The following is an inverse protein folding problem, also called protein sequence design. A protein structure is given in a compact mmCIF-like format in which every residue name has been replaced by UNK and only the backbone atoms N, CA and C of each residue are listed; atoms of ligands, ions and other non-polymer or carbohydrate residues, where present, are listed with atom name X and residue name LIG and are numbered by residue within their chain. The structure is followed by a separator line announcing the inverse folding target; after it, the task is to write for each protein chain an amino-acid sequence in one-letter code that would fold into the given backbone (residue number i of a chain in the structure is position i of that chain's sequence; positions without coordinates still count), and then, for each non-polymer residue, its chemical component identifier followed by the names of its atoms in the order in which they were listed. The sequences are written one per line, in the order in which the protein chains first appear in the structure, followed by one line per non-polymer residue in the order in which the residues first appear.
data_IF_212634476553
#
_entry.id   IF_212634476553
#
_cell.length_a   1.000
_cell.length_b   1.000
_cell.length_c   1.000
_cell.angle_alpha   90.00
_cell.angle_beta   90.00
_cell.angle_gamma   90.00
#
_symmetry.space_group_name_H-M   'P 1'
#
loop_
_entity.id
_entity.type
_entity.pdbx_description
1 polymer ?
#
# COMPACT_ATOMS: atom_id res chain seq x y z
N UNK A 1 14.93 -2.99 28.59
CA UNK A 1 13.71 -2.74 28.23
C UNK A 1 13.83 -0.89 27.19
N UNK A 2 13.38 -1.38 25.85
CA UNK A 2 13.67 -0.63 25.09
C UNK A 2 13.10 1.24 25.44
N UNK A 3 13.78 2.33 25.43
CA UNK A 3 13.42 3.29 25.83
C UNK A 3 13.83 4.40 24.57
N UNK A 4 12.37 5.50 23.94
CA UNK A 4 12.72 6.32 23.13
C UNK A 4 13.19 7.83 23.90
N UNK A 5 13.44 8.31 23.00
CA UNK A 5 14.03 9.72 23.60
C UNK A 5 13.11 10.90 22.56
N UNK A 6 12.21 10.96 22.65
CA UNK A 6 11.38 12.07 21.50
C UNK A 6 12.46 13.36 21.39
N UNK A 7 12.52 13.95 20.12
CA UNK A 7 12.94 15.09 20.35
C UNK A 7 11.97 16.69 21.18
N UNK A 8 13.06 17.05 22.21
CA UNK A 8 12.49 18.12 23.24
C UNK A 8 11.64 17.40 24.50
N UNK A 9 11.98 16.17 24.59
CA UNK A 9 11.98 15.18 25.88
C UNK A 9 13.12 15.21 26.73
N UNK A 10 12.85 15.83 28.09
CA UNK A 10 13.75 15.51 28.95
C UNK A 10 14.20 14.35 29.47
N UNK A 11 13.64 12.87 29.26
CA UNK A 11 13.51 11.91 29.83
C UNK A 11 13.28 10.58 28.80
N UNK A 12 14.00 10.07 28.10
CA UNK A 12 13.47 8.64 27.30
C UNK A 12 12.14 8.16 27.99
N UNK A 13 11.32 7.47 27.20
CA UNK A 13 9.92 6.88 27.35
C UNK A 13 9.99 5.74 27.08
N UNK A 14 9.95 4.81 28.42
CA UNK A 14 10.25 3.25 28.02
C UNK A 14 9.02 2.99 26.72
N UNK A 15 9.32 2.10 25.93
CA UNK A 15 8.37 1.26 24.99
C UNK A 15 8.05 -0.05 25.62
N UNK A 16 6.95 -0.55 26.05
CA UNK A 16 6.59 -1.33 27.21
C UNK A 16 5.62 -2.13 26.25
N UNK A 17 5.44 -3.40 26.06
CA UNK A 17 4.81 -4.43 25.54
C UNK A 17 3.45 -4.75 25.89
N UNK A 18 3.13 -4.14 27.28
CA UNK A 18 2.20 -4.66 28.01
C UNK A 18 0.62 -3.99 27.79
N UNK A 19 0.56 -2.73 27.69
CA UNK A 19 -0.41 -1.47 27.79
C UNK A 19 -0.48 -0.71 25.96
N UNK A 20 -1.86 -0.76 25.75
CA UNK A 20 -1.67 -0.05 24.62
C UNK A 20 -1.26 1.00 24.83
N UNK A 21 -0.14 1.86 24.09
CA UNK A 21 -0.13 3.24 24.27
C UNK A 21 -0.17 3.93 22.67
N UNK A 22 -0.73 5.10 23.29
CA UNK A 22 -0.48 6.11 21.82
C UNK A 22 0.55 7.30 21.54
N UNK A 23 1.43 7.59 21.54
CA UNK A 23 2.06 8.89 21.27
C UNK A 23 1.92 9.50 19.89
N UNK A 24 1.15 11.44 20.03
CA UNK A 24 0.99 11.87 19.03
C UNK A 24 1.77 13.34 19.19
N UNK A 25 1.79 13.65 17.86
CA UNK A 25 3.04 14.80 18.16
C UNK A 25 1.88 15.85 17.32
N UNK A 26 1.56 16.75 18.06
CA UNK A 26 1.01 18.25 18.05
C UNK A 26 1.92 18.88 17.78
N UNK A 27 1.59 19.24 16.55
CA UNK A 27 2.74 20.42 16.13
C UNK A 27 3.25 20.97 15.00
N UNK A 28 2.93 22.60 14.37
CA UNK A 28 2.71 22.79 12.98
C UNK A 28 3.96 23.04 12.12
N UNK A 29 5.04 22.50 12.06
CA UNK A 29 6.62 22.60 11.73
C UNK A 29 7.16 21.69 11.98
N UNK A 30 6.74 20.14 11.38
CA UNK A 30 7.76 19.31 10.53
C UNK A 30 8.79 19.70 10.40
N UNK A 31 9.74 19.59 9.70
CA UNK A 31 11.52 19.86 8.83
C UNK A 31 10.83 19.49 7.36
N UNK A 32 10.91 19.67 6.29
CA UNK A 32 10.54 19.57 5.22
C UNK A 32 11.78 19.35 4.77
N UNK A 33 12.13 17.61 4.94
CA UNK A 33 13.04 17.07 5.33
C UNK A 33 12.78 15.62 3.68
N UNK A 34 14.32 15.48 2.81
CA UNK A 34 14.03 14.73 1.79
C UNK A 34 13.29 13.38 1.92
N UNK A 35 12.78 12.69 3.07
CA UNK A 35 11.90 11.51 2.96
C UNK A 35 11.20 10.95 2.49
N UNK A 36 10.63 11.97 1.64
CA UNK A 36 9.18 11.83 0.37
C UNK A 36 9.93 12.76 -0.99
N UNK A 37 11.10 12.12 -0.99
CA UNK A 37 11.32 12.80 -2.55
C UNK A 37 10.70 11.66 -3.60
N UNK A 38 9.69 12.51 -4.17
CA UNK A 38 8.80 12.19 -5.30
C UNK A 38 9.96 11.57 -6.07
N UNK A 39 10.79 12.54 -6.71
CA UNK A 39 11.89 12.43 -7.61
C UNK A 39 13.00 11.09 -7.34
N UNK A 40 13.26 11.07 -5.49
CA UNK A 40 14.09 10.06 -5.45
C UNK A 40 13.71 8.18 -5.35
N UNK A 41 12.58 9.07 -5.15
CA UNK A 41 11.11 7.30 -4.64
C UNK A 41 9.76 7.58 -5.32
N UNK A 42 9.67 7.35 -6.48
CA UNK A 42 8.37 7.62 -7.61
C UNK A 42 7.73 6.60 -7.49
N UNK A 43 7.52 5.78 -6.48
CA UNK A 43 6.79 4.94 -5.88
C UNK A 43 6.07 4.72 -4.62
N UNK A 44 4.73 4.80 -4.14
CA UNK A 44 4.53 4.00 -2.99
C UNK A 44 4.25 2.48 -2.69
N UNK A 45 4.83 1.77 -2.02
CA UNK A 45 4.20 0.32 -1.88
C UNK A 45 3.25 0.26 -1.09
N UNK A 46 2.08 -0.42 -0.86
CA UNK A 46 1.03 -0.90 0.19
C UNK A 46 0.99 -1.92 0.25
N UNK A 47 1.33 -2.36 1.60
CA UNK A 47 1.25 -3.86 2.16
C UNK A 47 -0.30 -4.06 2.79
N UNK A 48 -0.20 -5.52 2.64
CA UNK A 48 -1.44 -6.21 3.03
C UNK A 48 -1.86 -6.03 4.31
N UNK A 49 -0.66 -6.01 5.48
CA UNK A 49 -0.62 -5.38 6.76
C UNK A 49 -0.98 -4.03 7.28
N UNK A 50 -0.83 -2.69 5.75
CA UNK A 50 -1.83 -1.97 6.30
C UNK A 50 -0.56 -0.64 6.40
N UNK A 51 0.82 -1.67 6.05
CA UNK A 51 2.07 -0.57 5.87
C UNK A 51 2.32 0.25 4.30
N UNK A 52 2.87 1.81 4.43
CA UNK A 52 2.67 2.03 3.33
C UNK A 52 4.24 3.00 3.18
N UNK A 53 4.80 2.36 2.26
CA UNK A 53 6.08 2.99 2.27
C UNK A 53 6.80 3.50 1.03
N UNK A 54 7.10 4.61 0.65
CA UNK A 54 7.66 5.12 -0.36
C UNK A 54 8.92 4.55 -0.72
N UNK A 55 8.97 4.42 -1.92
CA UNK A 55 10.00 3.42 -2.85
C UNK A 55 10.41 3.88 -4.12
N UNK A 56 11.44 3.81 -4.56
CA UNK A 56 11.52 3.23 -5.59
C UNK A 56 11.92 1.85 -6.13
N UNK A 57 10.96 1.06 -6.94
CA UNK A 57 10.96 -0.75 -7.68
C UNK A 57 11.57 -0.42 -8.35
N UNK A 58 12.45 -1.31 -8.53
CA UNK A 58 13.39 -1.71 -9.28
C UNK A 58 13.51 -2.98 -9.67
N UNK A 59 12.43 -4.17 -9.55
CA UNK A 59 12.11 -5.10 -10.03
C UNK A 59 10.89 -5.94 -9.48
N UNK A 60 10.79 -7.02 -10.13
CA UNK A 60 9.73 -7.92 -9.93
C UNK A 60 9.40 -8.96 -10.58
N UNK A 61 9.27 -10.29 -9.96
CA UNK A 61 9.06 -11.25 -10.57
C UNK A 61 8.15 -12.07 -10.53
N UNK A 62 6.53 -11.93 -9.82
CA UNK A 62 5.60 -12.82 -9.38
C UNK A 62 6.20 -13.21 -7.72
N UNK A 63 7.03 -13.76 -7.41
CA UNK A 63 7.62 -13.88 -5.78
C UNK A 63 8.31 -13.05 -5.31
N UNK A 64 9.14 -11.86 -5.71
CA UNK A 64 10.15 -10.99 -4.81
C UNK A 64 9.60 -9.68 -5.39
N UNK A 65 9.78 -9.08 -4.75
CA UNK A 65 9.62 -7.16 -5.42
C UNK A 65 11.01 -6.94 -5.34
N UNK A 66 11.92 -6.22 -5.74
CA UNK A 66 13.11 -5.51 -5.42
C UNK A 66 12.89 -3.64 -5.53
N UNK A 67 13.38 -3.39 -4.51
CA UNK A 67 13.11 -2.09 -4.11
C UNK A 67 14.12 -1.55 -3.17
N UNK A 68 13.98 0.21 -3.27
CA UNK A 68 14.63 0.84 -2.41
C UNK A 68 14.01 1.54 -1.58
N UNK A 69 14.27 2.20 -0.28
CA UNK A 69 12.97 2.57 0.48
C UNK A 69 14.28 3.57 1.64
N UNK A 70 13.56 5.15 1.42
CA UNK A 70 14.56 5.87 2.85
C UNK A 70 14.56 5.59 4.33
N UNK A 71 14.00 4.03 4.13
CA UNK A 71 13.70 3.89 5.55
C UNK A 71 14.52 2.62 5.64
N UNK A 72 14.34 1.47 4.83
CA UNK A 72 14.30 0.20 4.93
C UNK A 72 15.86 -0.02 4.28
N UNK A 73 16.48 -0.99 5.16
CA UNK A 73 17.83 -1.30 4.40
C UNK A 73 18.08 -2.32 3.54
N UNK A 74 17.08 -3.09 3.97
CA UNK A 74 17.15 -4.65 3.11
C UNK A 74 16.29 -4.48 1.59
N UNK A 75 16.26 -5.04 0.24
CA UNK A 75 16.17 -4.24 -1.09
C UNK A 75 15.35 -5.23 -1.56
N UNK A 76 14.62 -6.13 -0.68
CA UNK A 76 13.78 -7.51 -1.21
C UNK A 76 12.81 -7.68 -0.46
N UNK A 77 11.40 -7.90 -1.09
CA UNK A 77 10.36 -8.23 -0.06
C UNK A 77 9.32 -9.06 -0.80
N UNK A 78 8.79 -10.14 -1.00
CA UNK A 78 8.01 -11.40 -0.66
C UNK A 78 7.03 -10.50 -1.40
N UNK A 79 6.22 -10.99 -2.48
CA UNK A 79 5.32 -10.03 -3.70
C UNK A 79 3.61 -10.76 -3.03
N UNK A 80 4.08 -11.40 -2.11
CA UNK A 80 3.03 -12.00 -0.98
C UNK A 80 2.48 -11.09 -0.35
N UNK A 81 3.31 -10.03 0.17
CA UNK A 81 2.82 -8.71 1.12
C UNK A 81 2.50 -7.67 0.37
N UNK A 82 2.44 -7.51 -0.98
CA UNK A 82 2.20 -6.61 -1.95
C UNK A 82 0.48 -6.51 -2.07
N UNK A 83 0.01 -5.19 -1.33
CA UNK A 83 -1.38 -5.12 -1.78
C UNK A 83 -1.68 -4.15 -2.78
N UNK A 84 -0.29 -3.10 -3.07
CA UNK A 84 -0.26 -2.18 -4.17
C UNK A 84 0.59 -1.81 -4.68
N UNK A 85 0.78 -1.11 -5.62
CA UNK A 85 2.03 -0.47 -6.27
C UNK A 85 1.72 1.16 -6.71
N UNK A 86 1.78 2.49 -6.24
CA UNK A 86 1.42 3.18 -6.76
C UNK A 86 2.30 4.29 -7.46
N UNK A 87 2.46 4.60 -8.35
CA UNK A 87 3.43 5.50 -9.54
C UNK A 87 3.00 7.00 -9.26
N UNK A 88 3.87 7.78 -8.41
CA UNK A 88 3.75 9.12 -8.58
C UNK A 88 4.21 9.71 -9.75
N UNK A 89 3.54 10.47 -10.38
CA UNK A 89 4.07 11.00 -11.17
C UNK A 89 5.32 12.25 -11.55
N UNK A 90 6.59 11.50 -12.07
CA UNK A 90 7.49 12.89 -12.18
C UNK A 90 6.84 14.46 -12.31
N UNK A 91 7.61 15.30 -11.63
CA UNK A 91 7.42 16.65 -11.85
C UNK A 91 7.68 16.94 -12.93
N UNK A 92 7.39 17.55 -14.22
CA UNK A 92 8.42 18.04 -15.22
C UNK A 92 8.08 17.33 -16.35
N UNK A 93 6.90 16.30 -16.79
CA UNK A 93 6.87 15.96 -17.83
C UNK A 93 4.97 15.94 -18.39
N UNK A 94 5.18 16.91 -19.14
CA UNK A 94 3.45 17.94 -19.40
C UNK A 94 3.03 16.54 -20.17
N UNK A 95 2.11 15.68 -19.92
CA UNK A 95 1.46 14.95 -19.95
C UNK A 95 0.35 15.72 -20.30
N UNK A 96 -0.45 16.02 -21.65
CA UNK A 96 -1.54 16.26 -22.47
C UNK A 96 -2.49 15.81 -21.90
N UNK A 97 -2.76 15.63 -20.93
CA UNK A 97 -4.44 15.37 -19.98
C UNK A 97 -4.74 16.55 -19.72
N UNK A 98 -6.30 17.10 -19.62
CA UNK A 98 -6.48 18.10 -18.91
C UNK A 98 -6.83 17.59 -17.66
N UNK A 99 -5.48 18.07 -16.51
CA UNK A 99 -5.25 18.20 -15.31
C UNK A 99 -6.27 19.26 -14.64
N UNK A 100 -7.55 18.94 -14.26
CA UNK A 100 -7.89 19.83 -13.40
C UNK A 100 -8.11 19.51 -12.03
N UNK A 101 -7.66 20.19 -11.14
CA UNK A 101 -8.03 20.34 -9.73
C UNK A 101 -7.39 19.18 -8.88
N UNK A 102 -6.60 18.32 -8.77
CA UNK A 102 -6.62 16.64 -7.96
C UNK A 102 -5.39 16.94 -7.04
N UNK A 103 -4.54 17.63 -7.29
CA UNK A 103 -3.54 18.28 -6.80
C UNK A 103 -3.03 18.43 -5.39
N UNK A 104 -4.00 19.43 -4.61
CA UNK A 104 -3.71 19.77 -3.27
C UNK A 104 -4.99 18.92 -2.26
N UNK A 105 -6.07 17.78 -3.30
CA UNK A 105 -7.02 17.36 -2.47
C UNK A 105 -6.31 15.81 -1.37
N UNK A 106 -5.48 15.76 -1.67
CA UNK A 106 -5.51 14.16 -1.82
C UNK A 106 -4.38 14.21 -0.01
N UNK A 107 -3.32 14.98 0.27
CA UNK A 107 -2.71 15.55 1.79
C UNK A 107 -4.21 15.66 2.52
N UNK A 108 -5.67 16.35 2.47
CA UNK A 108 -6.80 16.68 3.20
C UNK A 108 -7.28 15.97 3.41
N UNK A 109 -7.17 14.76 2.73
CA UNK A 109 -8.31 13.60 2.28
C UNK A 109 -8.33 12.17 3.43
N UNK A 110 -7.30 12.21 4.45
CA UNK A 110 -6.72 10.96 5.31
C UNK A 110 -8.05 10.90 6.47
N UNK A 111 -9.07 12.02 6.17
CA UNK A 111 -10.15 12.18 7.36
C UNK A 111 -11.39 12.08 7.28
N UNK A 112 -11.73 12.08 5.51
CA UNK A 112 -12.94 11.67 4.82
C UNK A 112 -12.97 9.84 4.27
N UNK A 113 -13.83 9.40 4.30
CA UNK A 113 -14.61 8.03 3.91
C UNK A 113 -15.06 7.58 2.68
N UNK A 114 -15.31 8.73 1.77
CA UNK A 114 -15.30 8.94 -0.06
C UNK A 114 -14.13 8.24 -0.45
N UNK A 115 -13.83 6.69 -0.16
CA UNK A 115 -12.38 6.70 -0.65
C UNK A 115 -12.22 6.48 -2.42
N UNK A 116 -12.80 5.95 -3.09
CA UNK A 116 -12.67 5.69 -4.22
C UNK A 116 -12.65 6.81 -5.54
N UNK A 117 -13.21 8.01 -5.09
CA UNK A 117 -13.38 8.88 -6.03
C UNK A 117 -11.99 10.10 -5.62
N UNK A 118 -11.23 9.38 -4.47
CA UNK A 118 -9.72 9.98 -4.52
C UNK A 118 -8.96 9.36 -5.42
N UNK A 119 -8.83 8.39 -5.47
CA UNK A 119 -8.13 7.38 -6.42
C UNK A 119 -8.34 7.66 -7.93
N UNK A 120 -9.38 8.67 -8.56
CA UNK A 120 -9.31 9.47 -9.66
C UNK A 120 -9.78 8.22 -10.62
N UNK A 121 -10.32 7.29 -10.61
CA UNK A 121 -11.14 5.81 -10.54
C UNK A 121 -12.62 6.70 -11.05
N UNK A 122 -13.05 6.02 -11.63
CA UNK A 122 -14.92 5.96 -11.95
C UNK A 122 -15.04 4.73 -11.35
N UNK A 123 -15.87 4.77 -10.61
CA UNK A 123 -16.86 3.59 -9.46
C UNK A 123 -17.26 2.15 -10.02
N UNK A 124 -18.09 2.69 -11.35
CA UNK A 124 -18.62 2.09 -12.20
C UNK A 124 -17.60 1.36 -13.29
N UNK A 125 -16.66 1.92 -13.46
CA UNK A 125 -15.61 1.12 -14.55
C UNK A 125 -14.76 0.01 -13.29
N UNK A 126 -14.74 0.64 -11.93
CA UNK A 126 -13.89 -0.07 -10.99
C UNK A 126 -14.79 -1.57 -10.64
N UNK A 127 -16.18 -1.22 -10.53
CA UNK A 127 -17.25 -2.26 -10.22
C UNK A 127 -17.43 -3.09 -11.44
N UNK A 128 -17.40 -3.08 -12.35
CA UNK A 128 -17.18 -3.64 -13.56
C UNK A 128 -15.71 -4.50 -14.03
N UNK A 129 -14.49 -3.63 -13.37
CA UNK A 129 -13.47 -4.70 -13.33
C UNK A 129 -13.32 -5.35 -12.28
N UNK A 130 -13.62 -5.31 -11.10
CA UNK A 130 -13.54 -6.49 -10.10
C UNK A 130 -14.78 -7.09 -10.15
N UNK A 131 -15.51 -7.16 -10.80
CA UNK A 131 -16.93 -8.52 -11.16
C UNK A 131 -15.63 -8.98 -12.51
N UNK A 132 -15.56 -10.81 -11.96
CA UNK A 132 -15.43 -11.54 -12.61
C UNK A 132 -15.93 -12.50 -13.70
N UNK A 133 -15.83 -12.57 -14.99
CA UNK A 133 -16.90 -13.26 -15.75
C UNK A 133 -16.91 -14.45 -15.59
N UNK A 134 -18.13 -15.12 -16.04
CA UNK A 134 -18.34 -16.45 -15.73
C UNK A 134 -17.23 -17.71 -15.86
N UNK A 135 -16.70 -17.29 -17.37
CA UNK A 135 -15.58 -17.85 -18.00
C UNK A 135 -14.48 -17.99 -17.60
N UNK A 136 -13.73 -17.05 -16.45
CA UNK A 136 -13.09 -16.80 -15.87
C UNK A 136 -13.20 -17.18 -14.17
N UNK A 137 -14.32 -17.99 -14.01
CA UNK A 137 -14.60 -18.36 -12.35
C UNK A 137 -13.51 -18.96 -11.63
N UNK A 138 -12.80 -20.05 -12.48
CA UNK A 138 -11.80 -21.05 -12.09
C UNK A 138 -10.24 -20.24 -12.48
N UNK A 139 -9.81 -19.28 -13.39
CA UNK A 139 -8.94 -18.47 -13.52
C UNK A 139 -8.98 -17.23 -13.17
N UNK A 140 -9.47 -16.75 -11.86
CA UNK A 140 -10.04 -15.02 -11.78
C UNK A 140 -8.09 -14.42 -12.12
N UNK A 141 -8.52 -12.93 -12.47
CA UNK A 141 -7.53 -12.12 -12.27
C UNK A 141 -6.82 -11.87 -11.19
N UNK A 142 -5.53 -11.76 -10.98
CA UNK A 142 -4.96 -11.41 -9.55
C UNK A 142 -4.55 -9.94 -9.30
N UNK A 143 -4.86 -9.17 -10.71
CA UNK A 143 -4.23 -7.86 -10.67
C UNK A 143 -5.35 -6.69 -11.39
N UNK A 144 -5.01 -5.87 -11.04
CA UNK A 144 -6.14 -4.69 -11.97
C UNK A 144 -4.67 -3.64 -12.43
N UNK A 145 -4.67 -3.39 -13.13
CA UNK A 145 -3.69 -2.35 -13.67
C UNK A 145 -4.62 -1.53 -14.16
N UNK A 146 -4.00 0.16 -13.40
CA UNK A 146 -4.53 1.75 -13.79
C UNK A 146 -3.75 2.52 -14.33
N UNK A 147 -4.33 2.95 -15.74
CA UNK A 147 -3.26 3.59 -16.11
C UNK A 147 -3.89 5.46 -15.75
N UNK A 148 -2.71 5.85 -16.26
CA UNK A 148 -3.34 7.64 -15.67
C UNK A 148 -4.09 8.55 -16.55
N UNK A 149 -5.09 8.09 -17.54
CA UNK A 149 -5.97 8.17 -18.42
C UNK A 149 -7.37 7.45 -17.21
N UNK A 150 -7.09 6.86 -16.10
CA UNK A 150 -8.13 6.55 -15.17
C UNK A 150 -8.58 5.02 -16.33
N UNK A 151 -8.20 4.45 -17.12
CA UNK A 151 -8.70 3.42 -17.41
C UNK A 151 -8.05 1.77 -16.77
N UNK A 152 -8.94 0.91 -16.86
CA UNK A 152 -8.86 -0.46 -15.90
C UNK A 152 -8.78 -1.46 -16.90
N UNK A 153 -7.29 -2.27 -16.64
CA UNK A 153 -7.18 -3.45 -17.15
C UNK A 153 -7.16 -4.47 -15.99
N UNK A 154 -7.57 -5.86 -16.12
CA UNK A 154 -7.58 -7.27 -15.64
C UNK A 154 -6.49 -7.66 -15.91
N UNK A 155 -6.07 -8.18 -14.77
CA UNK A 155 -4.67 -9.07 -15.52
C UNK A 155 -3.89 -9.76 -14.67
N UNK A 156 -2.80 -10.34 -15.09
CA UNK A 156 -1.70 -10.85 -13.93
C UNK A 156 -0.30 -9.79 -14.28
N UNK A 157 0.15 -9.27 -12.67
CA UNK A 157 2.12 -8.42 -12.73
C UNK A 157 2.28 -9.98 -13.31
N UNK A 158 3.40 -9.64 -14.14
CA UNK A 158 4.17 -10.70 -14.51
C UNK A 158 5.82 -10.26 -14.25
N UNK A 159 5.81 -9.01 -14.71
CA UNK A 159 7.08 -8.39 -14.23
C UNK A 159 7.31 -6.77 -13.97
N UNK A 160 8.16 -6.35 -13.70
CA UNK A 160 8.27 -4.82 -13.73
C UNK A 160 9.36 -4.35 -13.38
N UNK A 161 10.08 -3.29 -13.95
CA UNK A 161 11.41 -2.40 -13.81
C UNK A 161 11.14 -0.85 -13.82
N UNK A 162 12.42 -0.57 -13.41
CA UNK A 162 12.06 0.78 -13.68
C UNK A 162 11.45 1.53 -14.74
N UNK A 163 11.22 1.07 -15.70
CA UNK A 163 10.78 1.63 -17.24
C UNK A 163 9.29 0.81 -17.62
N UNK A 164 9.01 0.03 -16.92
CA UNK A 164 8.28 -0.78 -17.81
C UNK A 164 7.33 -2.01 -16.97
N UNK A 165 6.33 -1.99 -17.02
CA UNK A 165 5.60 -3.16 -16.35
C UNK A 165 5.20 -4.59 -17.59
N UNK A 166 5.18 -5.90 -17.10
CA UNK A 166 4.55 -6.94 -18.03
C UNK A 166 3.79 -6.89 -17.33
N UNK A 167 2.47 -7.25 -18.01
CA UNK A 167 1.08 -7.44 -18.03
C UNK A 167 0.99 -8.07 -18.77
N UNK A 168 0.27 -9.08 -18.01
CA UNK A 168 -0.63 -10.60 -18.98
C UNK A 168 -2.45 -10.18 -18.74
N UNK A 169 -3.10 -9.92 -19.78
CA UNK A 169 -4.51 -9.79 -19.66
C UNK A 169 -5.08 -11.22 -21.19
N UNK A 170 -5.95 -11.76 -20.46
CA UNK A 170 -6.39 -12.68 -21.88
C UNK A 170 -5.75 -13.88 -22.54
N UNK A 171 -4.72 -14.10 -21.60
CA UNK A 171 -3.28 -14.78 -22.57
C UNK A 171 -2.37 -13.58 -23.01
N UNK A 172 -2.37 -12.83 -23.14
CA UNK A 172 -1.69 -11.74 -24.11
C UNK A 172 -0.72 -10.51 -22.93
N UNK A 173 0.17 -11.26 -23.15
CA UNK A 173 1.39 -10.13 -22.54
C UNK A 173 1.68 -9.20 -23.46
N UNK A 174 1.53 -8.16 -22.72
CA UNK A 174 1.75 -6.74 -23.18
C UNK A 174 2.90 -5.99 -22.15
N UNK A 175 3.75 -5.34 -22.58
CA UNK A 175 5.18 -3.90 -21.97
C UNK A 175 4.06 -2.99 -22.03
N UNK A 176 3.82 -2.39 -20.71
CA UNK A 176 3.41 -1.04 -20.79
C UNK A 176 4.26 0.02 -20.22
N UNK A 177 5.34 1.53 -20.83
CA UNK A 177 5.38 1.82 -20.19
C UNK A 177 5.14 2.40 -18.79
N UNK A 178 5.86 2.72 -17.63
CA UNK A 178 5.60 3.22 -16.27
C UNK A 178 4.95 4.21 -16.33
N UNK A 179 5.49 5.31 -16.88
CA UNK A 179 4.77 6.54 -16.49
C UNK A 179 3.54 7.04 -17.35
N UNK A 180 2.95 5.64 -17.95
CA UNK A 180 1.43 5.40 -18.68
C UNK A 180 0.62 5.08 -17.10
N UNK A 181 1.24 4.33 -16.31
CA UNK A 181 0.75 3.51 -15.37
C UNK A 181 0.45 4.87 -13.69
N UNK A 182 -0.43 4.37 -13.13
CA UNK A 182 -1.02 5.40 -11.93
C UNK A 182 -0.59 3.95 -11.26
N UNK A 183 -0.98 3.05 -11.41
CA UNK A 183 -1.45 1.83 -9.96
C UNK A 183 -1.36 0.50 -10.54
N UNK A 184 -1.05 -0.02 -9.84
CA UNK A 184 -1.30 -1.61 -9.73
C UNK A 184 -1.40 -2.31 -8.87
N UNK A 185 -2.86 -3.04 -8.53
CA UNK A 185 -3.34 -3.41 -7.40
C UNK A 185 -3.70 -4.83 -7.06
N UNK A 186 -3.17 -5.90 -6.03
CA UNK A 186 -3.54 -7.06 -6.39
C UNK A 186 -5.07 -7.11 -5.83
N UNK A 187 -5.85 -7.96 -6.27
CA UNK A 187 -7.17 -8.32 -6.32
C UNK A 187 -7.49 -9.44 -5.96
N UNK A 188 -6.67 -10.07 -5.74
CA UNK A 188 -7.19 -11.63 -5.26
C UNK A 188 -8.31 -12.02 -4.01
N UNK A 189 -9.02 -12.90 -4.13
CA UNK A 189 -9.73 -12.90 -3.16
C UNK A 189 -9.03 -13.73 -1.92
N UNK A 190 -9.55 -12.99 -1.12
CA UNK A 190 -9.15 -13.56 0.41
C UNK A 190 -8.96 -15.00 0.83
N UNK A 191 -10.27 -15.92 0.52
CA UNK A 191 -10.20 -17.24 0.12
C UNK A 191 -9.01 -17.90 -0.56
N UNK A 192 -8.73 -16.95 -1.46
CA UNK A 192 -7.28 -17.88 -2.14
C UNK A 192 -6.15 -17.21 -1.89
N UNK A 193 -5.89 -16.53 -0.05
CA UNK A 193 -4.53 -16.52 -0.05
C UNK A 193 -4.08 -17.26 0.86
N UNK A 194 -2.87 -17.55 1.31
CA UNK A 194 -2.84 -18.34 2.40
C UNK A 194 -3.14 -18.62 3.68
N UNK A 195 -3.82 -18.48 3.91
CA UNK A 195 -4.43 -18.44 5.61
C UNK A 195 -3.72 -17.56 6.38
N UNK A 196 -3.31 -16.20 5.99
CA UNK A 196 -3.00 -15.31 6.78
C UNK A 196 -3.90 -14.20 6.76
N UNK A 197 -4.83 -13.95 7.53
CA UNK A 197 -5.54 -12.94 8.03
C UNK A 197 -4.74 -11.52 8.20
N UNK A 198 -4.80 -10.51 7.84
CA UNK A 198 -4.15 -9.33 8.18
C UNK A 198 -3.85 -9.06 9.26
N UNK A 199 -4.27 -9.39 10.68
CA UNK A 199 -3.86 -9.63 12.06
C UNK A 199 -3.18 -10.68 11.97
N UNK A 200 -3.50 -11.89 11.39
CA UNK A 200 -2.52 -12.74 11.80
C UNK A 200 -0.69 -12.28 11.06
N UNK A 201 -0.57 -11.41 10.10
CA UNK A 201 0.37 -10.59 9.78
C UNK A 201 1.16 -9.58 10.88
N UNK A 202 0.19 -9.56 11.80
CA UNK A 202 0.44 -8.74 12.80
C UNK A 202 0.62 -9.40 14.18
N UNK A 203 1.89 -10.34 14.35
CA UNK A 203 2.37 -10.79 15.87
C UNK A 203 2.64 -9.44 16.92
N UNK A 204 1.82 -8.89 17.73
CA UNK A 204 1.74 -8.17 17.67
C UNK A 204 2.24 -7.35 19.57
N UNK A 205 2.74 -8.46 20.22
CA UNK A 205 3.08 -8.33 21.50
C UNK A 205 4.58 -7.06 21.74
N UNK A 206 5.41 -7.24 20.41
CA UNK A 206 6.82 -6.59 20.68
C UNK A 206 7.04 -5.53 19.53
N UNK A 207 5.78 -5.31 18.87
CA UNK A 207 5.27 -4.44 17.31
C UNK A 207 5.41 -3.10 17.76
N UNK A 208 5.52 -2.13 17.05
CA UNK A 208 5.25 -0.90 17.05
C UNK A 208 4.86 -0.06 15.80
N UNK A 209 3.43 0.61 15.63
CA UNK A 209 3.16 1.22 14.49
C UNK A 209 3.64 2.86 14.92
N UNK A 210 4.72 3.19 13.41
CA UNK A 210 5.00 4.65 13.21
C UNK A 210 3.98 5.04 12.12
N UNK A 211 3.59 6.06 12.08
CA UNK A 211 3.19 7.04 11.05
C UNK A 211 3.83 8.11 11.18
N UNK A 212 4.36 8.35 9.53
CA UNK A 212 5.27 9.91 9.60
C UNK A 212 4.49 11.23 8.61
N UNK A 213 5.46 11.97 8.63
CA UNK A 213 4.76 13.64 7.77
C UNK A 213 4.70 13.25 7.17
N UNK A 214 5.45 12.27 5.87
CA UNK A 214 5.33 11.97 4.66
C UNK A 214 3.80 11.41 4.64
N UNK A 215 3.19 10.52 5.45
CA UNK A 215 2.06 9.72 5.09
C UNK A 215 2.63 8.26 4.68
N UNK A 216 3.90 8.35 5.07
CA UNK A 216 4.52 6.71 5.64
C UNK A 216 3.69 5.89 6.46
N UNK A 217 3.68 4.75 6.89
CA UNK A 217 3.05 4.00 8.29
C UNK A 217 4.04 2.60 7.87
N UNK A 218 4.79 2.48 8.99
CA UNK A 218 5.57 0.82 9.06
C UNK A 218 4.82 0.87 10.62
N UNK A 219 5.54 -1.01 10.48
CA UNK A 219 4.97 -1.73 11.63
C UNK A 219 6.59 -2.18 11.70
N UNK A 220 7.07 -2.70 12.88
CA UNK A 220 8.44 -3.28 13.15
C UNK A 220 8.55 -3.42 14.73
N UNK A 221 9.35 -4.12 14.84
CA UNK A 221 9.77 -4.84 16.00
C UNK A 221 11.08 -3.23 16.74
N UNK A 222 10.43 -2.36 17.04
CA UNK A 222 11.48 -1.79 17.70
C UNK A 222 12.58 -2.47 18.75
N UNK A 223 13.77 -1.82 18.26
CA UNK A 223 14.94 -1.95 18.86
C UNK A 223 15.67 -1.36 20.03
N UNK A 224 16.42 -0.05 19.28
CA UNK A 224 16.78 1.09 20.02
C UNK A 224 16.67 2.69 19.40
N UNK A 225 16.65 3.02 19.89
CA UNK A 225 16.72 4.60 19.68
C UNK A 225 18.05 5.54 19.55
N UNK A 226 18.86 5.46 18.88
CA UNK A 226 20.11 5.62 18.23
C UNK A 226 20.32 7.60 17.50
N UNK A 227 20.74 8.58 17.77
CA UNK A 227 21.40 9.45 16.93
C UNK A 227 20.51 9.78 16.32
N UNK A 228 18.77 10.35 16.99
CA UNK A 228 17.67 10.42 16.39
C UNK A 228 17.22 9.81 15.38
N UNK A 229 17.65 8.08 15.35
CA UNK A 229 16.84 7.57 14.73
C UNK A 229 16.12 6.63 15.65
N UNK A 230 14.98 6.23 15.38
CA UNK A 230 14.35 4.79 16.07
C UNK A 230 14.52 3.25 14.91
N UNK A 231 15.29 2.46 15.41
CA UNK A 231 16.46 1.24 14.54
C UNK A 231 14.92 0.50 14.61
N UNK A 232 14.73 -0.52 13.91
CA UNK A 232 13.54 -1.74 14.35
C UNK A 232 14.02 -2.73 13.28
N UNK A 233 13.59 -4.09 13.13
CA UNK A 233 13.82 -4.73 12.36
C UNK A 233 11.90 -5.38 11.79
N UNK A 234 11.83 -5.71 10.71
CA UNK A 234 10.37 -6.19 9.69
C UNK A 234 10.49 -7.61 9.49
N UNK A 235 9.61 -8.58 10.11
CA UNK A 235 10.10 -9.68 9.39
C UNK A 235 9.73 -9.96 7.66
N UNK A 236 9.32 -9.08 7.21
CA UNK A 236 8.71 -8.94 5.61
C UNK A 236 9.98 -8.28 5.04
N UNK A 237 10.98 -8.08 5.97
CA UNK A 237 12.01 -6.93 4.67
C UNK A 237 13.11 -6.88 5.42
N UNK A 238 12.87 -7.17 7.03
CA UNK A 238 14.17 -6.93 7.66
C UNK A 238 14.57 -5.13 8.67
N UNK A 239 16.15 -5.08 8.52
CA UNK A 239 16.05 -4.31 9.04
C UNK A 239 15.82 -2.09 8.62
N UNK A 240 15.57 -1.45 9.37
CA UNK A 240 14.67 -0.53 9.20
C UNK A 240 15.46 0.58 10.13
N UNK A 241 15.15 1.98 9.87
CA UNK A 241 15.93 3.45 10.50
C UNK A 241 14.43 4.53 9.83
N UNK A 242 13.60 4.54 11.21
CA UNK A 242 13.45 5.85 10.96
C UNK A 242 13.79 7.15 11.42
N UNK A 243 13.79 8.27 10.87
CA UNK A 243 14.33 9.29 11.41
C UNK A 243 13.00 10.00 13.08
N UNK A 244 13.45 10.43 13.64
CA UNK A 244 12.60 10.50 15.00
C UNK A 244 11.81 11.52 14.95
N UNK A 245 12.59 12.76 14.35
CA UNK A 245 12.11 13.87 14.13
C UNK A 245 10.67 13.47 12.61
N UNK A 246 10.71 12.91 12.26
CA UNK A 246 9.28 12.87 10.80
C UNK A 246 7.95 11.56 11.89
N UNK A 247 8.52 11.14 12.91
CA UNK A 247 7.10 10.51 13.86
C UNK A 247 6.29 11.37 14.18
N UNK A 248 5.10 11.35 13.57
CA UNK A 248 4.07 11.89 14.07
C UNK A 248 2.96 11.02 14.99
N UNK A 249 3.03 9.96 14.59
CA UNK A 249 1.98 9.31 15.40
C UNK A 249 3.06 7.86 15.87
N UNK A 250 3.38 7.20 17.19
CA UNK A 250 4.24 6.01 17.44
C UNK A 250 2.67 5.15 18.23
N UNK A 251 2.07 4.62 17.89
CA UNK A 251 1.23 3.25 18.50
C UNK A 251 2.04 1.89 19.16
N UNK A 252 1.67 1.28 20.14
CA UNK A 252 2.57 0.45 20.82
C UNK A 252 1.28 -0.72 21.33
N UNK A 253 1.04 -1.81 21.07
CA UNK A 253 0.09 -2.90 21.07
C UNK A 253 -1.70 -2.10 21.17
N UNK A 254 -3.19 -3.00 20.70
CA UNK A 254 -4.12 -2.46 19.92
C UNK A 254 -4.24 -1.96 19.09
N UNK A 255 -3.21 -1.51 18.13
CA UNK A 255 -3.20 -0.67 16.91
C UNK A 255 -3.68 -1.89 16.40
N UNK A 256 -3.67 -3.36 16.22
CA UNK A 256 -4.04 -4.30 15.17
C UNK A 256 -5.57 -4.32 15.49
N UNK A 257 -6.40 -3.69 16.09
CA UNK A 257 -7.30 -3.85 16.45
C UNK A 257 -8.32 -2.67 16.02
N UNK A 258 -7.28 -1.54 15.75
CA UNK A 258 -8.13 -0.36 14.61
C UNK A 258 -7.86 -0.53 13.25
N UNK A 259 -9.14 -0.88 13.03
CA UNK A 259 -9.68 -1.25 11.79
C UNK A 259 -9.24 -0.24 10.62
N UNK A 260 -8.01 -0.45 10.53
CA UNK A 260 -7.39 0.15 9.23
C UNK A 260 -7.78 -0.39 7.94
N UNK A 261 -9.00 0.78 7.10
CA UNK A 261 -8.96 0.10 5.95
C UNK A 261 -8.14 0.85 5.08
N UNK A 262 -7.43 -0.48 4.81
CA UNK A 262 -6.41 0.22 3.20
C UNK A 262 -7.56 0.56 2.05
N UNK A 263 -6.30 2.01 1.57
CA UNK A 263 -7.01 2.20 0.51
C UNK A 263 -7.47 1.40 -0.99
N UNK A 264 -7.23 -0.01 -0.91
CA UNK A 264 -7.52 -0.25 -2.16
C UNK A 264 -7.95 -2.01 -1.12
N UNK A 265 -8.83 -2.03 0.03
CA UNK A 265 -8.77 -3.62 1.08
C UNK A 265 -10.25 -3.70 0.24
N UNK A 266 -11.24 -2.87 0.11
CA UNK A 266 -12.22 -3.02 -0.73
C UNK A 266 -12.07 -3.56 -2.57
N UNK A 267 -10.99 -3.77 -3.13
CA UNK A 267 -10.39 -4.01 -4.07
C UNK A 267 -10.37 -5.68 -4.34
N UNK A 268 -11.79 -6.32 -4.82
CA UNK A 268 -11.60 -7.56 -3.77
C UNK A 268 -12.29 -8.37 -5.19
N UNK A 269 -12.28 -8.96 -6.16
CA UNK A 269 -12.90 -9.91 -6.68
C UNK A 269 -14.11 -10.47 -6.76
N UNK A 270 -15.20 -10.52 -7.28
CA UNK A 270 -16.72 -11.34 -6.99
C UNK A 270 -16.52 -11.93 -8.45
N UNK A 271 -17.38 -12.58 -8.32
CA UNK A 271 -17.67 -13.51 -9.48
C UNK A 271 -19.17 -12.82 -9.76
N UNK A 272 -19.86 -12.77 -11.38
CA UNK A 272 -20.90 -12.47 -11.59
C UNK A 272 -21.87 -13.17 -11.42
N UNK A 273 -23.27 -12.56 -11.07
CA UNK A 273 -24.37 -13.41 -10.15
C UNK A 273 -24.77 -13.96 -11.94
N UNK A 274 -25.13 -15.10 -10.99
CA UNK A 274 -25.95 -16.08 -11.76
C UNK A 274 -27.37 -15.55 -12.48
N UNK A 275 -27.49 -16.13 -14.14
CA UNK A 275 -29.33 -15.70 -14.54
C UNK A 275 -29.90 -16.72 -13.63
N UNK A 276 -30.56 -15.22 -13.23
CA UNK A 276 -32.30 -16.13 -12.54
C UNK A 276 -32.93 -16.72 -14.42
N UNK A 277 -32.88 -18.34 -14.13
CA UNK A 277 -33.45 -18.47 -14.95
C UNK A 277 -35.14 -18.80 -14.60
N UNK A 278 -35.66 -17.95 -14.26
CA UNK A 278 -36.74 -18.24 -13.35
C UNK A 278 -37.91 -19.69 -13.86
N UNK A 279 -38.19 -20.13 -13.12
CA UNK A 279 -38.64 -21.86 -13.15
C UNK A 279 -39.45 -22.16 -14.66
N UNK A 280 -39.12 -22.70 -14.79
CA UNK A 280 -39.68 -22.47 -16.25
C UNK A 280 -40.54 -23.72 -15.86
N UNK A 281 -42.08 -23.01 -15.79
CA UNK A 281 -43.03 -23.81 -15.59
C UNK A 281 -43.38 -24.39 -17.05
N UNK A 282 -42.63 -26.26 -17.25
CA UNK A 282 -43.06 -26.66 -17.97
C UNK A 282 -44.24 -26.69 -17.95
N UNK A 283 -45.24 -25.86 -18.81
CA UNK A 283 -46.50 -26.94 -19.45
C UNK A 283 -46.47 -27.67 -20.98
N UNK A 284 -47.45 -28.36 -20.27
CA UNK A 284 -47.08 -29.90 -21.57
C UNK A 284 -46.37 -31.01 -21.25
#
# INVERSE_FOLDING_TARGET
PLSWQMPGANTPLRLASGDAARIVRIGQSMPKGPSSDANQFPCVLHLKNGEIIPCQVLSYDQRTLGFESPFITQRTLDAQYVKAIEFVPLKGRKVDVPMSKQTNAFRKSLLRPEKQTLLGVDPVKLKRALTVPRFNRNSPPSHILVARNGDLKRGRLQGLSVQTIQFESKLRKQTVPVDRIARVVNVTRPEQEPNASPEALIDSSDKVRASLADGSILIFAAIESRDGELIGRSDMYGDMAIPTDRILDLSMGGFEKELFKSLFEGWVVRPAQEPDFGSGQGNE
#
